data_IF_650167564701
#
_entry.id   IF_650167564701
#
_cell.length_a   1.000
_cell.length_b   1.000
_cell.length_c   1.000
_cell.angle_alpha   90.00
_cell.angle_beta   90.00
_cell.angle_gamma   90.00
#
_symmetry.space_group_name_H-M   'P 1'
#
loop_
_entity.id
_entity.type
_entity.pdbx_description
1 polymer ?
#
# COMPACT_ATOMS: atom_id res chain seq x y z
N UNK A 1 16.16 8.22 0.24
CA UNK A 1 15.33 7.49 0.82
C UNK A 1 15.43 5.51 1.30
N UNK A 2 16.07 5.50 2.42
CA UNK A 2 15.67 3.68 2.32
C UNK A 2 15.29 2.69 1.77
N UNK A 3 15.77 1.98 0.77
CA UNK A 3 15.25 0.96 0.49
C UNK A 3 14.23 0.55 0.92
N UNK A 4 14.71 -0.30 2.58
CA UNK A 4 14.02 -1.04 3.52
C UNK A 4 12.63 -0.43 3.74
N UNK A 5 12.63 1.18 4.03
CA UNK A 5 10.93 1.67 4.16
C UNK A 5 10.77 1.66 2.97
N UNK A 6 10.41 2.01 1.59
CA UNK A 6 10.01 1.70 0.62
C UNK A 6 9.24 -0.04 0.65
N UNK A 7 10.01 -0.82 0.86
CA UNK A 7 10.20 -2.46 1.24
C UNK A 7 8.49 -2.43 2.20
N UNK A 8 8.92 -1.88 3.08
CA UNK A 8 8.07 -1.65 4.28
C UNK A 8 6.46 -1.32 3.91
N UNK A 9 6.03 -0.43 3.36
CA UNK A 9 5.30 0.72 3.12
C UNK A 9 5.00 -0.46 1.75
N UNK A 10 5.51 -1.03 0.68
CA UNK A 10 4.93 -1.87 -0.74
C UNK A 10 3.94 -3.10 0.58
N UNK A 11 4.52 -3.36 1.51
CA UNK A 11 4.08 -4.65 2.29
C UNK A 11 3.05 -4.13 3.36
N UNK A 12 2.75 -2.86 3.40
CA UNK A 12 1.84 -2.70 4.67
C UNK A 12 0.35 -3.00 4.10
N UNK A 13 -0.29 -3.20 4.83
CA UNK A 13 -2.05 -3.67 4.86
C UNK A 13 -2.96 -2.70 4.50
N UNK A 14 -3.27 -2.51 3.82
CA UNK A 14 -4.81 -1.33 3.64
C UNK A 14 -5.82 -1.65 4.59
N UNK A 15 -5.92 -0.59 5.58
CA UNK A 15 -6.39 -0.61 6.65
C UNK A 15 -8.08 -0.25 6.36
N UNK A 16 -8.48 0.21 5.13
CA UNK A 16 -10.13 0.34 4.92
C UNK A 16 -10.26 0.09 4.20
N UNK A 17 -12.00 0.92 3.45
CA UNK A 17 -12.33 0.79 1.98
C UNK A 17 -12.49 -0.72 1.53
N UNK A 18 -12.59 -0.55 0.33
CA UNK A 18 -12.76 -2.20 -0.47
C UNK A 18 -11.90 -3.06 -0.33
N UNK A 19 -10.76 -2.32 -0.47
CA UNK A 19 -9.34 -2.70 -0.48
C UNK A 19 -8.66 -3.40 0.95
N UNK A 20 -9.32 -3.68 2.07
CA UNK A 20 -9.23 -3.79 3.24
C UNK A 20 -8.42 -4.81 3.20
N UNK A 21 -7.34 -4.95 3.74
CA UNK A 21 -6.76 -6.03 3.91
C UNK A 21 -5.70 -6.74 2.90
N UNK A 22 -5.30 -5.92 2.13
CA UNK A 22 -4.67 -6.49 1.02
C UNK A 22 -3.58 -5.48 1.07
N UNK A 23 -1.97 -5.77 0.59
CA UNK A 23 -1.05 -4.73 0.64
C UNK A 23 -1.03 -4.01 -0.27
N UNK A 24 -0.55 -2.83 0.30
CA UNK A 24 -0.31 -1.39 -0.59
C UNK A 24 -0.15 -1.71 -2.11
N UNK A 25 1.21 -2.19 -2.38
CA UNK A 25 1.07 -2.81 -3.32
C UNK A 25 0.53 -3.56 -4.73
N UNK A 26 -0.51 -4.08 -4.48
CA UNK A 26 -1.57 -4.69 -4.94
C UNK A 26 -3.30 -4.29 -4.68
N UNK A 27 -2.64 -3.02 -4.53
CA UNK A 27 -3.90 -1.99 -4.66
C UNK A 27 -3.95 -1.23 -6.08
N UNK A 28 -4.46 -0.72 -6.99
CA UNK A 28 -4.51 0.09 -7.96
C UNK A 28 -4.29 1.36 -7.51
N UNK A 29 -3.43 2.14 -8.53
CA UNK A 29 -2.56 3.23 -8.58
C UNK A 29 -3.40 4.68 -8.10
N UNK A 30 -4.92 4.56 -9.32
CA UNK A 30 -5.67 5.43 -8.71
C UNK A 30 -6.37 5.35 -6.81
N UNK A 31 -6.17 4.38 -6.93
CA UNK A 31 -6.25 4.91 -4.95
C UNK A 31 -5.44 5.03 -3.99
N UNK A 32 -4.43 5.17 -4.33
CA UNK A 32 -2.98 5.58 -3.62
C UNK A 32 -2.57 7.58 -4.13
N UNK A 33 -3.55 7.47 -5.49
CA UNK A 33 -3.83 8.97 -5.62
C UNK A 33 -4.13 9.62 -4.77
N UNK A 34 -4.41 10.75 -4.13
CA UNK A 34 -4.83 11.64 -4.07
C UNK A 34 -4.84 12.81 -4.50
#
# INVERSE_FOLDING_TARGET
MDKDRLIEIANTEMPFGKYKGRRLIDVPEEYLLW
#
